data_IF_602759739175
#
_entry.id   IF_602759739175
#
_cell.length_a   1.000
_cell.length_b   1.000
_cell.length_c   1.000
_cell.angle_alpha   90.00
_cell.angle_beta   90.00
_cell.angle_gamma   90.00
#
_symmetry.space_group_name_H-M   'P 1'
#
loop_
_entity.id
_entity.type
_entity.pdbx_description
1 polymer ?
#
# COMPACT_ATOMS: atom_id res chain seq x y z
N UNK A 1 11.09 22.69 15.32
CA UNK A 1 10.48 21.56 15.50
C UNK A 1 10.29 20.67 14.69
N UNK A 2 9.96 20.51 13.84
CA UNK A 2 9.02 19.81 12.65
C UNK A 2 9.89 19.78 11.09
N UNK A 3 10.99 20.51 10.99
CA UNK A 3 12.41 19.77 10.50
C UNK A 3 12.88 18.51 11.14
N UNK A 4 13.00 18.64 12.33
CA UNK A 4 13.95 17.49 12.80
C UNK A 4 13.09 16.20 13.29
N UNK A 5 11.98 16.41 13.32
CA UNK A 5 10.76 15.15 13.04
C UNK A 5 10.76 14.39 12.03
N UNK A 6 10.38 15.34 10.65
CA UNK A 6 10.55 14.88 9.53
C UNK A 6 12.12 14.44 8.95
N UNK A 7 13.19 14.88 9.78
CA UNK A 7 14.54 13.86 9.03
C UNK A 7 13.92 12.73 10.25
N UNK A 8 14.07 12.85 11.08
CA UNK A 8 14.06 11.43 11.84
C UNK A 8 13.06 10.49 11.44
N UNK A 9 11.85 10.82 10.55
CA UNK A 9 11.15 10.16 9.88
C UNK A 9 11.59 9.45 8.40
N UNK A 10 12.07 10.19 7.57
CA UNK A 10 13.14 9.82 6.68
C UNK A 10 14.17 9.06 7.07
N UNK A 11 14.99 9.27 7.97
CA UNK A 11 15.88 8.28 8.44
C UNK A 11 15.73 7.26 8.84
N UNK A 12 14.79 7.36 9.14
CA UNK A 12 13.73 5.73 10.27
C UNK A 12 14.05 4.70 8.59
N UNK A 13 13.31 5.49 7.52
CA UNK A 13 12.59 4.75 6.70
C UNK A 13 14.00 4.41 5.42
N UNK A 14 14.82 5.66 5.19
CA UNK A 14 15.54 5.16 4.79
C UNK A 14 16.91 3.78 5.43
N UNK A 15 16.22 3.95 7.02
CA UNK A 15 17.49 2.50 7.60
C UNK A 15 16.80 1.54 7.37
N UNK A 16 14.82 1.11 7.13
CA UNK A 16 14.52 0.17 6.86
C UNK A 16 15.00 -0.39 5.65
N UNK A 17 14.84 0.64 4.49
CA UNK A 17 15.50 0.28 3.26
C UNK A 17 16.93 -0.55 3.20
N UNK A 18 17.72 0.21 4.00
CA UNK A 18 19.25 -0.34 3.88
C UNK A 18 19.04 -1.77 4.63
N UNK A 19 18.60 -1.99 6.11
CA UNK A 19 18.31 -3.12 6.09
C UNK A 19 17.24 -4.47 4.83
N UNK A 20 16.52 -4.14 3.93
CA UNK A 20 15.97 -4.89 3.44
C UNK A 20 16.56 -4.99 2.65
N UNK A 21 17.47 -3.65 1.89
CA UNK A 21 18.31 -4.53 0.87
C UNK A 21 19.44 -5.54 1.51
N UNK A 22 19.96 -5.31 2.63
CA UNK A 22 21.29 -6.41 3.08
C UNK A 22 19.84 -7.76 3.50
N UNK A 23 19.13 -7.43 3.72
CA UNK A 23 18.39 -9.25 4.07
C UNK A 23 18.52 -9.88 2.13
N UNK A 24 18.02 -8.70 1.27
CA UNK A 24 17.87 -9.24 -0.36
C UNK A 24 18.48 -9.60 -0.46
N UNK A 25 19.61 -8.92 -0.71
CA UNK A 25 21.45 -9.60 -1.45
C UNK A 25 21.94 -10.85 -0.39
N UNK A 26 21.58 -10.53 1.11
CA UNK A 26 22.89 -11.53 1.99
C UNK A 26 22.20 -12.18 2.51
N UNK A 27 21.22 -12.11 2.50
CA UNK A 27 20.49 -13.27 3.58
C UNK A 27 19.41 -14.11 2.95
N UNK A 28 20.00 -15.34 2.22
CA UNK A 28 19.13 -16.26 0.88
C UNK A 28 17.69 -16.92 1.44
N UNK A 29 18.10 -17.08 2.92
CA UNK A 29 16.75 -18.07 3.17
C UNK A 29 15.69 -17.10 4.15
N UNK A 30 15.75 -15.61 3.95
CA UNK A 30 14.16 -15.27 4.89
C UNK A 30 13.42 -15.22 3.85
N UNK A 31 12.10 -15.86 4.86
CA UNK A 31 11.22 -16.09 4.16
C UNK A 31 10.66 -15.62 2.54
N UNK A 32 11.37 -17.18 1.92
CA UNK A 32 11.42 -17.18 0.38
C UNK A 32 10.18 -17.66 0.09
N UNK A 33 9.38 -19.00 0.92
CA UNK A 33 8.52 -19.71 0.40
C UNK A 33 7.52 -19.00 0.84
N UNK A 34 7.10 -18.16 1.61
CA UNK A 34 5.57 -18.25 2.38
C UNK A 34 4.89 -17.11 1.07
N UNK A 35 6.23 -15.93 0.42
CA UNK A 35 5.76 -14.98 0.07
C UNK A 35 5.63 -14.76 -1.74
N UNK A 36 6.19 -16.43 -1.93
CA UNK A 36 5.67 -16.24 -3.57
C UNK A 36 5.87 -17.62 -4.31
N UNK A 37 5.03 -17.04 -4.93
CA UNK A 37 4.29 -18.17 -6.08
C UNK A 37 4.91 -18.59 -7.36
N UNK A 38 5.95 -19.78 -6.87
CA UNK A 38 6.89 -20.20 -7.55
C UNK A 38 6.44 -21.02 -8.73
N UNK A 39 5.00 -21.42 -8.53
CA UNK A 39 4.01 -22.05 -9.62
C UNK A 39 4.14 -20.81 -10.97
N UNK A 40 3.59 -19.80 -10.94
CA UNK A 40 3.03 -18.51 -11.48
C UNK A 40 4.63 -17.90 -12.03
N UNK A 41 5.82 -17.71 -10.76
CA UNK A 41 6.45 -16.81 -11.44
C UNK A 41 7.67 -17.80 -10.59
N UNK A 42 8.22 -18.44 -11.51
CA UNK A 42 9.24 -19.62 -11.27
C UNK A 42 10.78 -19.04 -10.87
N UNK A 43 11.24 -17.44 -11.70
CA UNK A 43 12.01 -16.53 -11.68
C UNK A 43 11.95 -15.72 -10.62
N UNK A 44 11.27 -15.59 -9.77
CA UNK A 44 10.64 -14.90 -8.68
C UNK A 44 11.03 -15.37 -7.46
N UNK A 45 12.49 -15.45 -7.16
CA UNK A 45 13.11 -15.94 -6.16
C UNK A 45 12.92 -15.27 -4.96
N UNK A 46 12.40 -14.40 -4.69
CA UNK A 46 12.31 -13.64 -3.39
C UNK A 46 11.87 -12.16 -3.24
N UNK A 47 10.84 -11.96 -2.36
CA UNK A 47 10.36 -10.47 -1.82
C UNK A 47 11.25 -9.64 -0.98
N UNK A 48 10.97 -8.81 -1.20
CA UNK A 48 11.76 -7.39 0.01
C UNK A 48 10.38 -7.87 1.15
N UNK A 49 10.78 -7.65 2.47
CA UNK A 49 10.12 -7.80 3.55
C UNK A 49 10.62 -6.92 4.58
N UNK A 50 12.08 -6.87 4.92
CA UNK A 50 13.11 -5.79 5.75
C UNK A 50 12.15 -5.98 7.46
N UNK A 51 12.54 -5.14 7.81
CA UNK A 51 11.75 -5.46 9.19
C UNK A 51 10.16 -5.57 10.05
N UNK A 52 9.63 -5.81 8.81
CA UNK A 52 8.08 -5.91 8.67
C UNK A 52 7.70 -6.87 8.24
N UNK A 53 8.94 -7.80 7.92
CA UNK A 53 8.28 -9.62 7.47
C UNK A 53 7.78 -10.52 6.85
N UNK A 54 6.87 -9.22 5.99
CA UNK A 54 5.81 -9.02 5.26
C UNK A 54 6.10 -7.88 4.24
N UNK A 55 6.06 -8.26 2.74
CA UNK A 55 6.12 -7.66 1.57
C UNK A 55 5.27 -6.51 1.42
N UNK A 56 3.96 -6.89 1.53
CA UNK A 56 2.51 -5.62 1.11
C UNK A 56 2.69 -4.78 2.66
N UNK A 57 3.28 -5.29 3.82
CA UNK A 57 3.29 -4.32 4.47
C UNK A 57 4.47 -3.67 5.12
N UNK A 58 5.51 -3.88 4.27
CA UNK A 58 6.84 -3.05 3.56
C UNK A 58 6.15 -2.16 2.33
N UNK A 59 5.56 -3.10 1.70
CA UNK A 59 5.01 -2.07 0.42
C UNK A 59 4.28 -0.55 0.82
N UNK A 60 3.28 -1.00 1.57
CA UNK A 60 2.11 -0.13 2.33
C UNK A 60 3.08 0.70 3.45
N UNK A 61 3.69 0.67 4.33
CA UNK A 61 4.40 1.53 4.75
C UNK A 61 5.68 2.81 4.16
N UNK A 62 5.99 2.15 2.81
CA UNK A 62 6.89 3.25 1.90
C UNK A 62 5.91 3.46 0.83
N UNK A 63 4.64 3.27 1.09
CA UNK A 63 3.47 4.31 0.46
C UNK A 63 3.28 5.65 1.23
N UNK A 64 3.38 5.26 2.43
CA UNK A 64 2.80 6.27 3.71
C UNK A 64 3.99 7.43 3.51
N UNK A 65 5.64 6.76 3.50
CA UNK A 65 6.76 7.75 3.58
C UNK A 65 6.84 8.16 1.97
N UNK A 66 7.07 7.49 0.70
CA UNK A 66 6.86 8.21 -0.38
C UNK A 66 5.79 9.76 -0.42
N UNK A 67 4.51 9.29 0.39
CA UNK A 67 3.50 10.52 0.09
C UNK A 67 4.20 11.72 0.80
N UNK A 68 4.60 11.56 2.02
CA UNK A 68 5.63 12.42 2.33
C UNK A 68 6.25 12.91 1.77
N UNK A 69 7.49 12.04 1.12
CA UNK A 69 8.51 12.45 0.36
C UNK A 69 8.34 13.43 -1.04
N UNK A 70 7.18 12.77 -1.57
CA UNK A 70 7.05 13.41 -2.68
C UNK A 70 6.35 14.82 -2.73
N UNK A 71 5.30 15.23 -1.64
CA UNK A 71 4.69 16.19 -1.19
C UNK A 71 5.72 16.96 -1.43
N UNK A 72 6.85 16.52 -0.40
CA UNK A 72 8.20 18.00 -0.04
C UNK A 72 8.40 18.31 -1.51
N UNK A 73 8.79 17.50 -1.91
CA UNK A 73 9.13 18.00 -3.04
C UNK A 73 8.78 18.59 -4.22
N UNK A 74 7.30 18.31 -4.20
CA UNK A 74 6.33 19.02 -5.37
C UNK A 74 6.33 20.56 -4.64
N UNK A 75 5.99 20.85 -3.21
CA UNK A 75 6.08 22.28 -2.45
C UNK A 75 7.56 23.03 -2.49
N UNK A 76 8.54 22.17 -2.59
CA UNK A 76 10.20 23.32 -2.78
C UNK A 76 10.42 23.15 -4.25
N UNK A 77 9.93 22.31 -4.95
CA UNK A 77 9.88 22.94 -6.24
C UNK A 77 9.13 24.09 -6.66
N UNK A 78 7.82 24.32 -6.02
CA UNK A 78 7.37 25.93 -5.89
C UNK A 78 8.16 26.63 -5.56
N UNK A 79 8.95 26.49 -4.44
CA UNK A 79 9.72 27.76 -3.58
C UNK A 79 10.61 27.62 -3.66
N UNK A 80 11.48 27.01 -5.35
CA UNK A 80 12.71 26.84 -5.96
C UNK A 80 13.74 26.69 -5.19
N UNK A 81 13.58 25.65 -4.19
CA UNK A 81 14.69 25.33 -3.03
C UNK A 81 15.20 24.11 -3.56
N UNK A 82 16.02 24.25 -4.83
CA UNK A 82 16.87 23.14 -5.23
C UNK A 82 17.70 21.86 -4.56
N UNK A 83 18.38 22.37 -3.70
CA UNK A 83 19.13 21.23 -2.63
C UNK A 83 18.40 20.39 -1.74
N UNK A 84 17.27 21.55 -1.25
CA UNK A 84 16.41 19.88 -0.58
C UNK A 84 15.43 19.15 -1.62
N UNK A 85 15.10 20.22 -2.86
CA UNK A 85 14.16 19.09 -3.79
C UNK A 85 15.79 17.75 -4.34
N UNK A 86 16.65 17.85 -4.50
CA UNK A 86 17.68 17.31 -4.89
C UNK A 86 17.69 15.97 -4.12
N UNK A 87 18.12 16.49 -2.40
CA UNK A 87 17.72 15.59 -1.09
C UNK A 87 16.57 14.47 -1.39
N UNK A 88 15.50 15.24 -1.40
CA UNK A 88 14.10 14.63 -1.26
C UNK A 88 14.65 13.65 -2.59
N UNK A 89 14.62 13.82 -3.63
CA UNK A 89 14.72 12.83 -5.12
C UNK A 89 15.32 12.17 -4.50
N UNK A 90 16.69 12.59 -4.00
CA UNK A 90 17.78 10.71 -3.69
C UNK A 90 17.01 9.99 -2.70
N UNK A 91 16.28 10.24 -1.46
CA UNK A 91 15.38 9.42 -0.69
C UNK A 91 14.21 8.94 -1.60
N UNK A 92 13.52 9.71 -2.07
CA UNK A 92 12.53 8.81 -2.87
C UNK A 92 12.76 7.69 -3.37
N UNK A 93 14.05 8.40 -4.46
CA UNK A 93 14.30 7.35 -4.92
C UNK A 93 14.92 5.70 -4.73
N UNK A 94 15.33 5.85 -3.26
CA UNK A 94 15.32 4.70 -2.61
C UNK A 94 14.19 4.01 -1.95
N UNK A 95 13.28 4.71 -1.82
CA UNK A 95 12.31 4.23 -1.11
C UNK A 95 11.55 3.74 -2.43
N UNK A 96 11.03 4.40 -3.49
CA UNK A 96 10.71 4.15 -4.25
C UNK A 96 11.29 2.16 -5.36
N UNK A 97 12.55 2.01 -5.27
CA UNK A 97 13.41 1.35 -5.91
C UNK A 97 13.20 -0.31 -4.44
N UNK A 98 13.19 0.29 -3.60
CA UNK A 98 12.69 -0.71 -2.27
C UNK A 98 10.90 -0.97 -2.25
N UNK A 99 10.44 -0.56 -2.80
CA UNK A 99 8.74 -0.28 -2.71
C UNK A 99 8.85 -1.50 -4.33
N UNK A 100 9.20 -0.93 -5.35
CA UNK A 100 9.44 -1.96 -6.31
C UNK A 100 9.98 -3.26 -6.37
N UNK A 101 10.58 -3.95 -5.07
CA UNK A 101 11.56 -5.48 -4.98
C UNK A 101 10.59 -5.40 -3.65
N UNK A 102 9.33 -4.61 -3.53
CA UNK A 102 8.61 -5.85 -2.46
C UNK A 102 7.19 -6.81 -3.35
N UNK A 103 7.66 -6.22 -4.94
CA UNK A 103 6.69 -7.12 -5.93
C UNK A 103 5.05 -6.97 -5.31
N UNK A 104 4.51 -6.06 -4.63
CA UNK A 104 3.45 -6.35 -4.36
C UNK A 104 2.41 -4.98 -5.35
N UNK A 105 1.75 -6.14 -6.22
CA UNK A 105 0.89 -5.25 -7.53
C UNK A 105 0.15 -4.33 -7.05
N UNK A 106 -0.85 -4.86 -6.03
CA UNK A 106 -1.71 -3.75 -4.85
C UNK A 106 -0.93 -2.34 -4.72
N UNK A 107 -0.10 -2.47 -4.28
CA UNK A 107 0.95 -1.36 -3.69
C UNK A 107 1.14 -0.18 -5.01
N UNK A 108 1.91 -1.06 -5.95
CA UNK A 108 1.99 -0.43 -7.34
C UNK A 108 0.78 0.36 -7.97
N UNK A 109 -0.12 -0.48 -7.82
CA UNK A 109 -1.43 0.00 -8.38
C UNK A 109 -2.00 1.50 -7.35
N UNK A 110 -1.46 1.56 -5.75
CA UNK A 110 -2.16 2.19 -4.96
C UNK A 110 -1.09 3.55 -5.51
N UNK A 111 0.37 3.27 -5.75
CA UNK A 111 0.85 4.13 -6.41
C UNK A 111 1.19 5.23 -7.41
N UNK A 112 0.43 4.23 -7.97
CA UNK A 112 0.00 5.12 -9.74
C UNK A 112 -1.34 6.23 -9.10
N UNK A 113 -2.39 5.58 -8.28
CA UNK A 113 -3.15 6.51 -7.83
C UNK A 113 -3.10 7.61 -7.21
N UNK A 114 -1.98 7.67 -6.39
CA UNK A 114 -1.63 8.36 -5.75
C UNK A 114 -0.96 9.72 -6.37
N UNK A 115 -0.01 9.24 -7.42
CA UNK A 115 0.70 10.07 -8.93
C UNK A 115 -0.45 10.80 -9.33
N UNK A 116 -1.87 10.13 -9.54
CA UNK A 116 -2.45 10.52 -10.38
C UNK A 116 -3.45 11.87 -9.97
N UNK A 117 -3.53 11.26 -8.24
CA UNK A 117 -4.36 12.58 -7.31
C UNK A 117 -3.67 14.09 -7.21
N UNK A 118 -2.03 13.52 -7.73
CA UNK A 118 -1.50 14.78 -7.70
C UNK A 118 -1.05 15.00 -8.85
N UNK A 119 -1.47 14.38 -10.14
CA UNK A 119 -1.17 15.06 -11.40
C UNK A 119 -2.67 16.16 -11.68
N UNK A 120 -3.94 15.61 -10.88
CA UNK A 120 -4.96 16.27 -10.87
C UNK A 120 -5.27 17.82 -10.43
N UNK A 121 -4.89 17.35 -8.79
CA UNK A 121 -4.73 18.42 -8.19
C UNK A 121 -3.85 19.30 -7.55
N UNK A 122 -2.11 18.76 -8.22
CA UNK A 122 -1.21 19.56 -7.58
C UNK A 122 -0.07 20.13 -8.92
N UNK A 123 -0.08 19.16 -9.65
CA UNK A 123 1.08 19.34 -10.59
C UNK A 123 0.91 18.41 -11.91
N UNK A 124 0.06 19.20 -13.09
CA UNK A 124 -0.05 18.20 -14.49
C UNK A 124 0.60 17.64 -15.40
N UNK A 125 2.22 17.82 -14.64
CA UNK A 125 3.33 17.06 -15.60
C UNK A 125 3.58 15.66 -15.09
N UNK A 126 2.84 15.49 -14.18
CA UNK A 126 2.63 13.97 -13.69
C UNK A 126 2.29 13.02 -13.86
N UNK A 127 1.29 13.45 -15.22
CA UNK A 127 0.92 12.82 -16.18
C UNK A 127 1.72 12.07 -17.11
N UNK A 128 3.08 13.00 -17.56
CA UNK A 128 3.57 11.79 -18.14
C UNK A 128 4.53 10.73 -17.60
N UNK A 129 4.61 10.97 -16.27
CA UNK A 129 4.79 9.72 -15.36
C UNK A 129 4.47 8.45 -15.92
N UNK A 130 3.10 8.62 -15.44
CA UNK A 130 1.66 7.95 -15.74
C UNK A 130 1.84 7.05 -17.29
N UNK A 131 1.82 7.66 -18.41
CA UNK A 131 2.35 7.54 -19.37
C UNK A 131 3.58 7.01 -20.05
N UNK A 132 4.78 7.23 -19.16
CA UNK A 132 6.02 6.50 -19.07
C UNK A 132 5.92 4.58 -18.89
N UNK A 133 5.11 4.45 -17.95
CA UNK A 133 5.16 3.27 -17.27
C UNK A 133 4.75 1.94 -17.98
N UNK A 134 3.39 2.45 -19.43
CA UNK A 134 3.50 0.81 -20.03
C UNK A 134 4.44 1.52 -21.09
N UNK A 135 4.96 2.60 -21.36
CA UNK A 135 6.20 2.46 -22.67
C UNK A 135 7.07 1.67 -22.25
N UNK A 136 7.86 2.06 -20.92
CA UNK A 136 8.49 1.12 -20.27
C UNK A 136 8.47 -0.68 -19.92
N UNK A 137 7.40 -0.61 -19.68
CA UNK A 137 6.52 -2.14 -19.51
C UNK A 137 7.19 -2.51 -21.21
N UNK A 138 6.73 -1.67 -21.91
CA UNK A 138 6.43 -2.59 -22.80
C UNK A 138 7.91 -3.25 -23.66
N UNK A 139 9.22 -2.38 -23.36
CA UNK A 139 10.24 -2.56 -23.48
C UNK A 139 11.29 -3.10 -23.13
N UNK A 140 10.81 -3.85 -21.25
CA UNK A 140 11.37 -4.35 -20.44
C UNK A 140 11.10 -5.48 -20.20
N UNK A 141 11.88 -6.52 -20.59
CA UNK A 141 11.23 -8.20 -20.21
C UNK A 141 11.90 -8.36 -18.84
N UNK A 142 11.38 -8.28 -18.05
CA UNK A 142 12.22 -8.79 -16.74
C UNK A 142 10.41 -9.05 -15.40
N UNK A 143 11.09 -9.64 -14.40
CA UNK A 143 10.09 -9.92 -13.01
C UNK A 143 9.17 -8.77 -12.53
N UNK A 144 9.80 -7.61 -12.56
CA UNK A 144 8.92 -6.32 -12.62
C UNK A 144 7.62 -6.42 -13.82
N UNK A 145 8.03 -6.55 -14.86
CA UNK A 145 7.07 -6.49 -15.80
C UNK A 145 6.09 -7.61 -15.94
N UNK A 146 6.46 -8.89 -15.76
CA UNK A 146 5.75 -10.05 -15.85
C UNK A 146 4.88 -9.74 -14.90
N UNK A 147 5.17 -9.30 -14.11
CA UNK A 147 4.53 -8.91 -12.64
C UNK A 147 3.39 -8.29 -12.28
N UNK A 148 3.74 -7.00 -13.37
CA UNK A 148 2.58 -6.25 -13.82
C UNK A 148 1.40 -6.75 -14.85
N UNK A 149 2.13 -7.13 -15.98
CA UNK A 149 1.26 -7.52 -16.88
C UNK A 149 0.12 -8.69 -15.95
N UNK A 150 0.49 -9.85 -15.01
CA UNK A 150 -0.15 -10.81 -14.45
C UNK A 150 -1.26 -9.76 -13.53
N UNK A 151 -1.58 -8.61 -13.64
CA UNK A 151 -2.87 -7.99 -13.18
C UNK A 151 -3.91 -7.69 -14.32
N UNK A 152 -3.27 -7.80 -15.47
CA UNK A 152 -4.37 -7.95 -17.02
C UNK A 152 -4.32 -9.42 -16.66
N UNK A 153 -3.84 -10.43 -16.95
CA UNK A 153 -4.12 -11.81 -17.38
C UNK A 153 -5.11 -12.20 -16.52
N UNK A 154 -5.97 -11.94 -15.12
CA UNK A 154 -6.66 -12.39 -14.25
C UNK A 154 -6.76 -13.74 -13.69
N UNK A 155 -5.85 -14.34 -13.69
CA UNK A 155 -5.51 -16.06 -13.15
C UNK A 155 -4.67 -15.93 -12.23
N UNK A 156 -4.56 -15.71 -10.99
CA UNK A 156 -3.32 -16.15 -10.00
C UNK A 156 -4.08 -16.58 -8.84
N UNK A 157 -3.35 -17.51 -8.32
CA UNK A 157 -3.69 -18.54 -7.32
C UNK A 157 -4.36 -17.75 -5.97
N UNK A 158 -3.00 -16.19 -6.03
CA UNK A 158 -3.32 -15.46 -4.66
C UNK A 158 -4.82 -14.83 -4.93
N UNK A 159 -5.41 -14.68 -6.35
CA UNK A 159 -6.58 -13.88 -6.67
C UNK A 159 -7.87 -14.41 -6.13
N UNK A 160 -7.59 -15.81 -6.82
CA UNK A 160 -8.66 -16.74 -6.63
C UNK A 160 -8.65 -17.51 -4.85
N UNK A 161 -8.12 -17.42 -4.20
CA UNK A 161 -7.97 -17.44 -2.65
C UNK A 161 -8.70 -15.82 -2.27
N UNK A 162 -8.49 -14.57 -2.51
CA UNK A 162 -9.00 -13.66 -2.33
C UNK A 162 -10.48 -13.47 -2.43
N UNK A 163 -10.98 -14.10 -3.82
CA UNK A 163 -12.58 -14.26 -4.53
C UNK A 163 -12.84 -15.35 -3.32
N UNK A 164 -12.52 -16.56 -3.07
CA UNK A 164 -12.83 -17.23 -1.90
C UNK A 164 -13.10 -17.15 -0.55
N UNK A 165 -12.54 -16.13 -0.12
CA UNK A 165 -11.97 -15.54 1.21
C UNK A 165 -13.21 -14.35 1.24
N UNK A 166 -13.25 -13.68 0.29
CA UNK A 166 -14.26 -12.40 0.23
C UNK A 166 -15.63 -13.07 0.08
N UNK A 167 -16.08 -14.47 -0.89
CA UNK A 167 -17.60 -14.87 -1.01
C UNK A 167 -17.78 -15.21 0.56
N UNK A 168 -16.98 -15.96 1.52
CA UNK A 168 -17.24 -16.20 2.87
C UNK A 168 -17.09 -15.30 3.57
N UNK A 169 -16.84 -14.06 3.50
CA UNK A 169 -17.14 -12.99 4.40
C UNK A 169 -18.42 -12.66 4.10
N UNK A 170 -18.85 -12.75 2.71
CA UNK A 170 -20.27 -12.11 2.38
C UNK A 170 -21.09 -12.75 2.75
N UNK A 171 -20.63 -14.23 3.77
CA UNK A 171 -22.35 -14.89 4.61
C UNK A 171 -22.26 -14.28 6.12
N UNK A 172 -20.67 -13.77 6.46
CA UNK A 172 -20.33 -13.26 7.75
C UNK A 172 -21.57 -12.24 7.81
N UNK A 173 -20.92 -10.83 6.88
CA UNK A 173 -21.81 -9.56 6.17
C UNK A 173 -23.12 -9.95 6.36
N UNK A 174 -24.03 -10.74 5.97
CA UNK A 174 -25.28 -10.94 5.82
C UNK A 174 -26.37 -11.09 7.00
N UNK A 175 -25.64 -11.80 8.23
CA UNK A 175 -25.86 -12.31 9.50
C UNK A 175 -25.63 -11.52 10.50
N UNK A 176 -24.79 -10.54 10.29
CA UNK A 176 -24.34 -9.55 11.25
C UNK A 176 -24.14 -8.40 10.28
N UNK A 177 -25.30 -7.73 9.99
CA UNK A 177 -25.08 -6.29 9.11
C UNK A 177 -24.78 -5.01 9.32
N UNK A 178 -25.32 -4.73 10.53
CA UNK A 178 -25.64 -3.36 11.62
C UNK A 178 -24.16 -3.33 12.21
N UNK A 179 -23.92 -4.20 13.40
CA UNK A 179 -22.80 -3.94 14.38
C UNK A 179 -21.92 -4.77 14.23
N UNK A 180 -21.70 -5.40 12.69
CA UNK A 180 -20.42 -6.65 12.83
C UNK A 180 -20.60 -7.79 13.79
N UNK A 181 -19.36 -8.06 14.18
CA UNK A 181 -18.80 -9.46 14.46
C UNK A 181 -18.02 -9.32 15.53
N UNK A 182 -17.91 -7.83 15.73
CA UNK A 182 -16.69 -7.17 16.64
C UNK A 182 -15.42 -6.98 15.84
N UNK A 183 -14.81 -5.83 16.13
CA UNK A 183 -13.32 -5.35 15.97
C UNK A 183 -12.66 -6.31 16.17
N UNK A 184 -11.65 -6.83 15.54
CA UNK A 184 -10.32 -7.70 15.54
C UNK A 184 -11.28 -9.47 15.69
N UNK A 185 -12.34 -9.81 15.22
CA UNK A 185 -12.33 -10.56 15.85
C UNK A 185 -12.96 -11.89 14.47
N UNK A 186 -12.45 -10.96 13.37
CA UNK A 186 -12.16 -11.67 12.04
C UNK A 186 -12.00 -13.40 12.61
N UNK A 187 -10.87 -13.59 12.51
CA UNK A 187 -10.17 -14.82 12.76
C UNK A 187 -10.81 -15.80 13.80
N UNK A 188 -11.81 -15.13 14.14
CA UNK A 188 -13.04 -16.11 15.61
C UNK A 188 -13.48 -16.73 14.98
N UNK A 189 -14.17 -16.09 14.11
CA UNK A 189 -15.49 -16.24 13.05
C UNK A 189 -15.28 -17.27 11.75
N UNK A 190 -14.23 -16.51 11.26
CA UNK A 190 -13.97 -16.92 9.96
C UNK A 190 -14.10 -18.58 9.47
N UNK A 191 -13.31 -19.42 10.35
CA UNK A 191 -12.94 -20.74 10.19
C UNK A 191 -14.54 -21.40 10.12
N UNK A 192 -15.90 -20.84 10.55
CA UNK A 192 -16.92 -21.51 10.85
C UNK A 192 -17.77 -21.04 9.50
N UNK A 193 -17.24 -20.25 8.84
CA UNK A 193 -17.21 -19.95 7.28
C UNK A 193 -16.53 -20.27 5.69
N UNK A 194 -15.54 -20.82 6.49
CA UNK A 194 -14.43 -21.64 5.76
C UNK A 194 -14.62 -22.42 4.89
N UNK A 195 -15.52 -22.32 3.70
CA UNK A 195 -16.26 -23.15 2.54
C UNK A 195 -15.21 -23.56 1.60
N UNK A 196 -14.39 -22.75 1.13
CA UNK A 196 -13.11 -22.87 0.00
C UNK A 196 -11.96 -22.87 0.24
N UNK A 197 -11.32 -22.66 1.44
CA UNK A 197 -10.14 -22.60 1.94
C UNK A 197 -9.71 -23.48 2.69
N UNK A 198 -9.36 -24.55 2.58
CA UNK A 198 -8.16 -25.33 3.43
C UNK A 198 -8.97 -25.78 4.36
N UNK A 199 -8.58 -27.08 4.80
CA UNK A 199 -8.93 -27.03 6.30
C UNK A 199 -8.79 -26.87 7.53
N UNK A 200 -8.94 -27.41 8.40
CA UNK A 200 -9.25 -26.16 9.64
C UNK A 200 -8.42 -25.78 10.44
N UNK A 201 -6.82 -25.45 9.67
CA UNK A 201 -5.71 -24.94 10.69
C UNK A 201 -5.09 -23.75 10.00
N UNK A 202 -5.72 -23.37 8.78
CA UNK A 202 -5.43 -21.95 8.19
C UNK A 202 -6.10 -20.85 8.76
N UNK A 203 -5.46 -20.19 9.79
CA UNK A 203 -5.76 -19.11 9.97
C UNK A 203 -5.63 -17.61 9.44
N UNK A 204 -6.75 -17.47 9.24
CA UNK A 204 -7.01 -16.23 8.07
C UNK A 204 -7.48 -15.19 9.39
N UNK A 205 -6.41 -14.06 9.33
CA UNK A 205 -6.48 -12.72 10.54
C UNK A 205 -7.12 -11.84 9.84
N UNK A 206 -8.02 -12.03 8.67
CA UNK A 206 -8.74 -10.18 8.05
C UNK A 206 -8.74 -11.16 6.92
N UNK A 207 -9.91 -10.30 6.13
CA UNK A 207 -10.51 -10.77 4.25
C UNK A 207 -9.51 -10.28 3.63
N UNK A 208 -8.36 -9.65 3.68
CA UNK A 208 -7.22 -9.45 2.15
C UNK A 208 -8.22 -8.63 1.36
N UNK A 209 -9.54 -7.26 2.49
CA UNK A 209 -10.31 -6.28 1.86
C UNK A 209 -10.87 -5.47 2.71
N UNK A 210 -10.28 -4.41 2.61
CA UNK A 210 -10.35 -3.36 3.79
C UNK A 210 -12.16 -3.20 4.23
N UNK A 211 -12.58 -2.81 2.68
CA UNK A 211 -14.08 -2.90 2.74
C UNK A 211 -15.05 -3.88 3.29
N UNK A 212 -14.44 -5.02 3.16
CA UNK A 212 -15.29 -6.02 3.41
C UNK A 212 -15.06 -6.73 4.91
N UNK A 213 -13.36 -6.13 5.16
CA UNK A 213 -13.34 -6.79 6.56
C UNK A 213 -13.94 -5.94 7.72
N UNK A 214 -14.08 -4.46 7.12
CA UNK A 214 -14.45 -3.25 8.28
C UNK A 214 -16.10 -3.77 8.60
N UNK A 215 -16.73 -3.91 7.06
CA UNK A 215 -18.33 -3.88 7.21
C UNK A 215 -18.27 -5.66 7.87
N UNK A 216 -17.33 -6.40 7.54
CA UNK A 216 -17.44 -7.83 8.53
C UNK A 216 -17.63 -7.57 10.08
N UNK A 217 -16.74 -6.78 10.32
CA UNK A 217 -16.39 -6.58 11.69
C UNK A 217 -16.82 -5.57 12.74
N UNK A 218 -17.26 -4.34 11.92
CA UNK A 218 -17.95 -3.18 12.91
C UNK A 218 -19.33 -2.73 11.67
N UNK A 219 -19.49 -3.52 11.09
CA UNK A 219 -21.02 -3.22 10.16
C UNK A 219 -21.17 -1.91 9.51
N UNK A 220 -22.02 -1.78 8.93
CA UNK A 220 -22.55 -0.77 7.59
C UNK A 220 -22.09 0.63 8.68
N UNK A 221 -22.77 0.74 10.02
CA UNK A 221 -22.07 2.55 10.40
C UNK A 221 -20.65 2.52 10.70
N UNK A 222 -20.25 1.51 11.00
CA UNK A 222 -18.26 1.41 10.83
C UNK A 222 -17.57 2.14 9.30
N UNK A 223 -18.26 1.37 8.39
CA UNK A 223 -17.69 1.36 7.68
C UNK A 223 -18.42 2.97 6.80
N UNK A 224 -19.19 3.18 6.91
CA UNK A 224 -20.11 4.63 6.22
C UNK A 224 -18.92 5.64 7.14
N UNK A 225 -18.65 5.64 8.75
CA UNK A 225 -18.02 6.50 9.48
C UNK A 225 -16.14 6.45 8.74
N UNK A 226 -15.87 5.47 8.79
CA UNK A 226 -14.67 5.22 8.14
C UNK A 226 -14.49 5.77 6.96
N UNK A 227 -15.42 5.36 5.66
CA UNK A 227 -15.30 6.01 4.32
C UNK A 227 -15.67 7.71 4.53
N UNK A 228 -16.27 8.64 5.54
CA UNK A 228 -16.48 9.78 5.68
C UNK A 228 -14.99 10.16 6.21
N UNK A 229 -14.49 9.64 7.03
CA UNK A 229 -13.20 10.19 7.42
C UNK A 229 -12.12 10.48 6.01
N UNK A 230 -11.99 9.46 5.77
CA UNK A 230 -10.70 9.54 4.45
C UNK A 230 -11.39 9.72 3.36
N UNK A 231 -12.54 10.11 3.29
CA UNK A 231 -13.06 10.82 1.88
C UNK A 231 -12.76 12.48 2.37
N UNK A 232 -13.41 12.44 3.97
CA UNK A 232 -12.99 14.49 4.47
C UNK A 232 -11.71 14.91 4.32
N UNK A 233 -10.88 13.81 4.42
CA UNK A 233 -9.33 13.98 4.50
C UNK A 233 -8.91 14.52 2.83
N UNK A 234 -9.68 13.93 1.84
CA UNK A 234 -9.23 13.46 0.18
C UNK A 234 -9.60 15.19 0.18
N UNK A 235 -10.93 15.61 0.66
CA UNK A 235 -11.75 16.83 0.25
C UNK A 235 -10.98 17.82 0.84
N UNK A 236 -10.97 18.09 2.10
CA UNK A 236 -10.24 19.09 2.60
C UNK A 236 -8.23 18.98 2.34
N UNK A 237 -7.79 18.11 1.62
CA UNK A 237 -6.59 18.28 1.18
C UNK A 237 -6.44 18.77 -0.29
N UNK A 238 -7.64 18.55 -0.92
CA UNK A 238 -8.00 19.82 -2.11
C UNK A 238 -7.60 20.83 -2.11
N UNK A 239 -7.87 21.56 -0.58
CA UNK A 239 -8.13 23.21 -0.27
C UNK A 239 -7.15 23.36 0.34
N UNK A 240 -5.81 23.71 -0.56
CA UNK A 240 -4.77 24.15 -0.23
C UNK A 240 -4.24 25.61 0.24
N UNK A 241 -4.56 25.37 1.86
CA UNK A 241 -4.08 26.56 1.97
C UNK A 241 -2.71 26.79 3.48
N UNK A 242 -2.56 27.39 3.73
CA UNK A 242 -0.89 27.84 4.66
C UNK A 242 0.22 27.93 4.24
N UNK A 243 1.03 27.90 5.62
CA UNK A 243 2.66 27.47 4.60
C UNK A 243 3.04 26.30 4.29
N UNK A 244 4.36 26.14 3.79
CA UNK A 244 5.15 25.14 3.30
C UNK A 244 4.55 23.93 3.76
N UNK A 245 5.13 23.69 5.15
CA UNK A 245 4.47 22.64 5.93
C UNK A 245 3.39 21.97 5.70
N UNK A 246 2.46 23.20 6.20
CA UNK A 246 0.55 23.01 5.93
C UNK A 246 0.78 22.16 4.40
N UNK A 247 0.82 22.71 3.17
CA UNK A 247 0.31 22.32 2.19
C UNK A 247 1.14 21.21 1.73
N UNK A 248 2.29 20.74 2.45
CA UNK A 248 2.73 19.38 1.65
C UNK A 248 2.09 18.83 2.60
N UNK A 249 1.48 18.57 4.25
CA UNK A 249 0.73 17.62 5.02
C UNK A 249 -0.18 17.56 4.16
N UNK A 250 -0.91 18.61 3.47
CA UNK A 250 -2.24 18.09 2.96
C UNK A 250 -2.36 17.29 1.32
N UNK A 251 -0.98 17.69 1.12
CA UNK A 251 -1.12 17.05 -0.27
C UNK A 251 -0.55 15.66 0.01
N UNK A 252 -0.10 15.05 1.31
CA UNK A 252 0.81 14.29 1.45
C UNK A 252 -0.52 13.05 1.48
N UNK A 253 -1.21 13.62 2.78
CA UNK A 253 -2.48 12.96 3.54
C UNK A 253 -3.41 12.97 2.65
N UNK A 254 -4.25 13.74 1.45
CA UNK A 254 -5.12 13.48 0.53
C UNK A 254 -4.29 12.24 -0.76
N UNK A 255 -3.18 12.22 -0.84
CA UNK A 255 -2.52 11.49 -2.00
C UNK A 255 -2.06 10.17 -0.84
N UNK A 256 -1.97 9.81 -0.13
CA UNK A 256 -2.15 8.86 1.08
C UNK A 256 -3.70 8.27 1.21
N UNK A 257 -4.78 9.16 1.27
CA UNK A 257 -6.17 8.49 1.52
C UNK A 257 -6.65 7.82 0.66
N UNK A 258 -5.82 8.50 -1.05
CA UNK A 258 -6.55 7.91 -2.06
C UNK A 258 -5.46 6.44 -2.81
N UNK A 259 -4.50 5.72 -1.75
CA UNK A 259 -4.11 5.09 -1.42
C UNK A 259 -4.23 3.58 -0.76
N UNK A 260 -4.65 4.64 0.41
CA UNK A 260 -5.66 3.11 1.26
C UNK A 260 -6.66 2.68 0.31
N UNK A 261 -7.49 3.88 -0.16
CA UNK A 261 -8.76 3.31 -0.62
C UNK A 261 -8.38 2.75 -2.03
N UNK A 262 -7.58 2.47 -2.13
CA UNK A 262 -6.92 1.79 -3.73
C UNK A 262 -6.44 0.21 -3.20
N UNK A 263 -5.74 0.44 -2.42
CA UNK A 263 -5.15 -0.78 -1.60
C UNK A 263 -5.87 -1.93 -0.82
N UNK A 264 -6.73 -0.81 -0.21
CA UNK A 264 -7.97 -1.72 0.18
C UNK A 264 -9.03 -2.63 -0.39
N UNK A 265 -9.01 -2.50 -2.06
CA UNK A 265 -9.23 -3.23 -2.78
C UNK A 265 -9.23 -4.46 -2.99
N UNK A 266 -7.78 -4.76 -2.38
CA UNK A 266 -7.08 -6.30 -2.09
C UNK A 266 -5.86 -6.27 -1.81
N UNK A 267 -6.22 -5.73 -0.25
CA UNK A 267 -5.75 -5.92 1.02
C UNK A 267 -6.10 -5.13 1.81
N UNK A 268 -5.53 -5.62 3.25
CA UNK A 268 -6.28 -5.15 4.67
C UNK A 268 -4.52 -4.71 5.37
N UNK A 269 -3.92 -3.58 4.88
CA UNK A 269 -2.55 -3.43 5.70
C UNK A 269 -2.80 -2.74 7.04
N UNK A 270 -4.10 -1.88 7.44
CA UNK A 270 -4.46 -1.20 8.79
C UNK A 270 -4.95 -2.06 9.63
N UNK A 271 -4.98 -3.64 9.13
CA UNK A 271 -4.88 -4.63 10.31
C UNK A 271 -3.27 -4.61 11.22
N UNK A 272 -2.65 -4.10 10.52
CA UNK A 272 -1.11 -4.39 10.98
C UNK A 272 -1.02 -2.88 12.15
N UNK A 273 -0.34 -3.53 13.70
CA UNK A 273 0.14 -2.20 14.41
C UNK A 273 1.29 -1.44 13.81
N UNK A 274 2.33 -2.18 12.85
CA UNK A 274 3.90 -0.76 12.49
C UNK A 274 2.88 -0.27 11.23
N UNK A 275 2.08 -0.60 10.38
CA UNK A 275 1.01 0.51 9.61
C UNK A 275 0.29 1.54 9.94
N UNK A 276 -0.76 1.41 10.91
CA UNK A 276 -1.43 2.34 11.68
C UNK A 276 -0.83 3.11 12.45
N UNK A 277 0.03 2.85 13.25
CA UNK A 277 0.77 3.65 13.80
C UNK A 277 1.85 5.37 13.37
N UNK A 278 1.99 4.64 12.32
CA UNK A 278 2.77 5.72 11.35
C UNK A 278 1.78 6.79 10.87
#
# INVERSE_FOLDING_TARGET
QWNYFLRAFLGTAVLVCVIGAYQYLFVPNIHIKEWVDAAQFPNLMRRMASTLQNPNLLGAYLLMVLSVCISYILVYMKENRTRDVVTMLIIGIVLFLTMLLTYSRGIWVSFAAMILYWAIFVERRLFLSLLAVPIILYFYEGEIASRLWSIFQGHDTSADLRWALWDSTTYIIRENPIFGIGWNTFYLVYPEYNYYIQGPNVLMYHAHNLYLNILAEIGIPGLLSFLAVIVGHVITSIRLKGDLFRQAAQIGVGALAVAVLVSGLSDFELYSHQVTIV
#
